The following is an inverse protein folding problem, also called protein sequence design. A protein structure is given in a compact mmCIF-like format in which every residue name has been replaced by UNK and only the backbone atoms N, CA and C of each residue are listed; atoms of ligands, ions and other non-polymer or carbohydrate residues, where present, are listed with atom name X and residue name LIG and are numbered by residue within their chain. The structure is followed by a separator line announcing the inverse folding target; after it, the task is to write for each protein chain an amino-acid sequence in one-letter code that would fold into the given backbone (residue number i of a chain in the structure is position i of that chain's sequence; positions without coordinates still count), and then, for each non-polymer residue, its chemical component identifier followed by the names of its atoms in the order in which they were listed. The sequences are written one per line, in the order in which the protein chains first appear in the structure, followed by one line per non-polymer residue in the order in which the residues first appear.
data_IF_695678261273
#
_entry.id   IF_695678261273
#
_cell.length_a   1.000
_cell.length_b   1.000
_cell.length_c   1.000
_cell.angle_alpha   90.00
_cell.angle_beta   90.00
_cell.angle_gamma   90.00
#
_symmetry.space_group_name_H-M   'P 1'
#
loop_
_entity.id
_entity.type
_entity.pdbx_description
1 polymer ?
#
# COMPACT_ATOMS: atom_id res chain seq x y z
N UNK A 1 49.89 -30.13 -4.84
CA UNK A 1 48.51 -31.11 -5.57
C UNK A 1 47.67 -30.44 -4.37
N UNK A 2 46.34 -29.76 -4.94
CA UNK A 2 45.17 -29.47 -3.70
C UNK A 2 44.87 -31.15 -3.23
N UNK A 3 44.54 -31.22 -1.73
CA UNK A 3 44.30 -32.46 -0.96
C UNK A 3 42.90 -32.46 -1.21
N UNK A 4 42.61 -34.02 -1.69
CA UNK A 4 41.58 -34.58 -2.10
C UNK A 4 40.26 -34.06 -1.25
N UNK A 5 40.11 -34.17 -0.18
CA UNK A 5 38.90 -33.32 1.12
C UNK A 5 39.15 -32.17 1.12
N UNK A 6 40.02 -31.36 0.42
CA UNK A 6 39.45 -29.75 -0.10
C UNK A 6 38.43 -30.25 -1.09
N UNK A 7 38.64 -30.77 -2.18
CA UNK A 7 37.37 -30.84 -3.35
C UNK A 7 36.09 -31.45 -2.91
N UNK A 8 36.13 -32.29 -1.60
CA UNK A 8 35.05 -32.71 -1.41
C UNK A 8 34.34 -31.88 -0.50
N UNK A 9 35.17 -30.93 0.17
CA UNK A 9 34.67 -29.94 1.41
C UNK A 9 33.70 -29.09 0.21
N UNK A 10 34.52 -28.32 -0.15
CA UNK A 10 34.34 -27.57 -1.38
C UNK A 10 32.64 -28.20 -1.80
N UNK A 11 32.76 -29.16 -2.38
CA UNK A 11 31.42 -29.78 -3.33
C UNK A 11 30.58 -29.45 -2.65
N UNK A 12 30.68 -30.10 -1.01
CA UNK A 12 29.68 -30.23 0.40
C UNK A 12 29.07 -28.73 0.63
N UNK A 13 30.14 -27.38 0.43
CA UNK A 13 29.66 -26.52 0.84
C UNK A 13 28.63 -25.62 -0.53
N UNK A 14 29.13 -26.08 -2.02
CA UNK A 14 28.13 -25.51 -2.93
C UNK A 14 27.19 -26.33 -3.11
N UNK A 15 26.54 -27.68 -2.58
CA UNK A 15 25.33 -28.15 -2.35
C UNK A 15 24.75 -27.43 -1.05
N UNK A 16 25.24 -27.38 0.08
CA UNK A 16 24.86 -27.02 1.04
C UNK A 16 23.89 -25.67 0.74
N UNK A 17 25.16 -24.62 0.42
CA UNK A 17 24.44 -22.80 -0.12
C UNK A 17 23.38 -23.00 -1.36
N UNK A 18 23.31 -24.28 -2.31
CA UNK A 18 22.45 -24.58 -3.64
C UNK A 18 20.65 -25.14 -2.99
N UNK A 19 21.37 -25.89 -1.67
CA UNK A 19 19.58 -26.16 -0.40
C UNK A 19 19.08 -25.41 0.30
N UNK A 20 20.13 -24.88 1.12
CA UNK A 20 19.90 -23.95 2.16
C UNK A 20 19.22 -22.72 1.21
N UNK A 21 19.62 -21.81 0.63
CA UNK A 21 19.32 -20.59 0.93
C UNK A 21 18.28 -20.56 -0.20
N UNK A 22 17.57 -21.36 -1.00
CA UNK A 22 15.88 -21.51 -1.64
C UNK A 22 15.13 -21.83 -0.69
N UNK A 23 15.70 -22.95 0.65
CA UNK A 23 14.70 -23.61 1.32
C UNK A 23 14.63 -22.14 2.39
N UNK A 24 15.11 -21.71 2.72
CA UNK A 24 15.00 -20.19 3.85
C UNK A 24 15.08 -18.99 2.91
N UNK A 25 14.64 -18.99 1.92
CA UNK A 25 13.82 -17.50 0.98
C UNK A 25 12.01 -18.55 0.88
N UNK A 26 11.84 -19.53 0.64
CA UNK A 26 10.65 -20.76 0.96
C UNK A 26 9.76 -19.85 2.13
N UNK A 27 10.74 -20.78 2.96
CA UNK A 27 10.34 -20.44 4.38
C UNK A 27 9.88 -18.82 4.20
N UNK A 28 10.81 -18.36 4.38
CA UNK A 28 10.82 -16.68 4.51
C UNK A 28 9.41 -16.32 3.89
N UNK A 29 9.55 -16.43 2.53
CA UNK A 29 7.99 -16.26 1.68
C UNK A 29 6.76 -16.58 2.72
N UNK A 30 6.80 -17.82 2.78
CA UNK A 30 5.71 -18.57 3.50
C UNK A 30 4.92 -17.95 5.14
N UNK A 31 6.00 -17.39 5.36
CA UNK A 31 5.79 -16.86 6.60
C UNK A 31 5.42 -15.44 6.49
N UNK A 32 5.66 -14.81 5.68
CA UNK A 32 5.29 -13.09 5.07
C UNK A 32 3.77 -13.00 4.61
N UNK A 33 3.23 -14.26 4.14
CA UNK A 33 1.98 -14.65 3.17
C UNK A 33 1.31 -14.85 4.29
N UNK A 34 1.46 -15.86 5.31
CA UNK A 34 0.91 -15.85 6.55
C UNK A 34 0.19 -14.79 7.47
N UNK A 35 0.98 -14.22 7.78
CA UNK A 35 1.14 -12.35 8.24
C UNK A 35 0.46 -11.78 7.45
N UNK A 36 0.33 -11.42 6.63
CA UNK A 36 -0.50 -10.67 5.38
C UNK A 36 -1.66 -11.26 5.17
N UNK A 37 -2.05 -12.45 5.44
CA UNK A 37 -3.37 -13.06 5.00
C UNK A 37 -4.04 -13.25 6.59
N UNK A 38 -3.45 -12.91 7.82
CA UNK A 38 -3.87 -12.41 8.78
C UNK A 38 -4.54 -11.05 8.75
N UNK A 39 -3.51 -9.82 8.99
CA UNK A 39 -3.97 -9.30 8.13
C UNK A 39 -5.38 -8.93 7.32
N UNK A 40 -5.80 -9.11 6.12
CA UNK A 40 -6.41 -9.17 5.46
C UNK A 40 -7.66 -10.04 6.53
N UNK A 41 -8.03 -10.96 6.57
CA UNK A 41 -8.56 -11.31 7.39
C UNK A 41 -9.42 -10.64 8.65
N UNK A 42 -8.39 -10.15 9.48
CA UNK A 42 -8.36 -9.35 10.55
C UNK A 42 -9.41 -8.16 10.27
N UNK A 43 -8.91 -7.88 8.80
CA UNK A 43 -9.44 -6.52 8.11
C UNK A 43 -10.70 -6.65 7.63
N UNK A 44 -11.73 -7.98 7.23
CA UNK A 44 -12.23 -8.41 6.06
C UNK A 44 -12.15 -7.49 4.64
N UNK A 45 -11.06 -7.58 4.69
CA UNK A 45 -10.37 -7.09 3.14
C UNK A 45 -9.94 -8.13 1.96
N UNK A 46 -9.77 -7.72 0.61
CA UNK A 46 -9.90 -8.40 -0.17
C UNK A 46 -8.40 -7.91 -0.55
N UNK A 47 -7.99 -6.40 -0.84
CA UNK A 47 -7.23 -5.62 -1.18
C UNK A 47 -6.54 -4.39 -0.13
N UNK A 48 -5.36 -4.40 -0.28
CA UNK A 48 -4.62 -3.42 0.82
C UNK A 48 -3.17 -2.65 0.57
N UNK A 49 -3.16 -1.76 0.40
CA UNK A 49 -1.72 -0.85 0.38
C UNK A 49 -1.18 -0.21 1.83
N UNK A 50 -0.11 -0.13 2.19
CA UNK A 50 0.67 0.69 2.89
C UNK A 50 1.11 2.11 2.25
N UNK A 51 0.47 2.70 3.23
CA UNK A 51 0.83 4.45 2.89
C UNK A 51 1.04 5.28 3.88
N UNK A 52 1.63 6.58 3.61
CA UNK A 52 1.67 7.55 5.14
C UNK A 52 0.97 8.46 4.89
N UNK A 53 -0.39 9.25 5.55
CA UNK A 53 -1.65 10.18 5.72
C UNK A 53 -0.39 10.95 5.49
N UNK A 54 -1.11 12.03 4.75
CA UNK A 54 -1.03 13.24 4.87
C UNK A 54 -2.34 14.24 5.63
N UNK A 55 -3.61 14.25 4.94
CA UNK A 55 -4.20 15.00 4.91
C UNK A 55 -6.46 14.47 4.56
N UNK A 56 -6.85 15.06 4.72
CA UNK A 56 -8.36 14.78 4.61
C UNK A 56 -9.40 14.17 5.58
N UNK A 57 -8.90 13.85 6.49
CA UNK A 57 -9.31 13.35 8.00
C UNK A 57 -9.00 13.61 9.23
N UNK A 58 -10.08 14.24 9.72
CA UNK A 58 -9.75 15.18 11.15
C UNK A 58 -9.35 14.18 12.35
N UNK A 59 -9.51 13.36 12.19
CA UNK A 59 -9.17 12.09 13.54
C UNK A 59 -7.96 12.01 12.86
N UNK A 60 -7.06 11.73 12.18
CA UNK A 60 -5.76 11.14 11.64
C UNK A 60 -4.72 12.58 11.85
N UNK A 61 -3.92 11.97 12.16
CA UNK A 61 -2.74 12.87 12.09
C UNK A 61 -1.40 12.56 11.23
N UNK A 62 -1.31 13.49 10.69
CA UNK A 62 -0.11 14.02 9.11
C UNK A 62 1.20 13.05 9.93
N UNK A 63 1.44 12.58 8.73
CA UNK A 63 3.04 11.95 8.46
C UNK A 63 2.32 10.57 9.37
N UNK A 64 1.44 9.46 9.95
CA UNK A 64 1.51 8.35 10.32
C UNK A 64 1.05 7.27 9.07
N UNK A 65 2.11 6.18 9.80
CA UNK A 65 1.80 5.14 8.66
C UNK A 65 0.32 4.68 9.02
N UNK A 66 -0.18 3.91 7.90
CA UNK A 66 -1.81 3.69 7.85
C UNK A 66 -1.86 2.53 6.91
N UNK A 67 -2.42 1.54 6.78
CA UNK A 67 -2.86 0.66 5.78
C UNK A 67 -4.39 1.14 5.29
N UNK A 68 -4.35 1.10 3.77
CA UNK A 68 -5.94 1.25 2.90
C UNK A 68 -6.41 -0.23 2.81
N UNK A 69 -7.29 -0.52 3.11
CA UNK A 69 -7.98 -2.04 2.99
C UNK A 69 -9.05 -1.76 2.25
N UNK A 70 -9.18 -3.12 1.11
CA UNK A 70 -10.77 -2.14 0.28
C UNK A 70 -11.27 -4.03 -0.05
N UNK A 71 -12.69 -3.65 0.51
CA UNK A 71 -13.70 -4.80 0.19
C UNK A 71 -14.24 -4.43 -0.95
N UNK A 72 -15.76 -5.15 -0.96
CA UNK A 72 -16.64 -5.26 -1.63
C UNK A 72 -17.92 -3.75 -1.60
N UNK A 73 -17.42 -3.36 -0.20
CA UNK A 73 -18.40 -2.16 0.36
C UNK A 73 -17.69 -0.77 0.66
N UNK A 74 -16.44 -1.13 1.56
CA UNK A 74 -15.71 -0.10 1.78
C UNK A 74 -14.45 0.07 1.92
N UNK A 75 -13.61 1.16 1.69
CA UNK A 75 -12.15 1.42 2.48
C UNK A 75 -12.04 1.70 3.44
N UNK A 76 -11.72 0.94 4.28
CA UNK A 76 -10.83 1.02 5.82
C UNK A 76 -9.41 1.41 6.28
N UNK A 77 -9.28 2.36 6.15
CA UNK A 77 -7.72 2.89 6.46
C UNK A 77 -8.14 2.76 8.70
N UNK A 78 -6.49 2.09 8.30
CA UNK A 78 -6.22 1.92 9.64
C UNK A 78 -5.11 2.01 10.17
N UNK A 79 -4.56 3.05 11.31
CA UNK A 79 -2.68 3.21 11.55
C UNK A 79 -2.30 2.37 12.20
N UNK A 80 -0.98 2.13 11.95
CA UNK A 80 0.04 1.05 12.34
C UNK A 80 0.10 1.10 13.43
N UNK A 81 0.33 2.33 14.11
CA UNK A 81 0.63 2.15 15.46
C UNK A 81 -0.41 2.56 16.19
N UNK A 82 0.12 2.19 17.87
CA UNK A 82 -1.31 1.78 18.66
C UNK A 82 -1.23 3.36 19.73
N UNK A 83 -2.57 3.87 19.81
CA UNK A 83 -3.68 3.32 19.66
C UNK A 83 -4.27 3.22 18.31
N UNK A 84 -4.68 2.33 17.62
CA UNK A 84 -5.14 2.17 16.14
C UNK A 84 -6.28 3.22 15.97
N UNK A 85 -6.58 4.40 15.10
CA UNK A 85 -7.60 4.97 14.44
C UNK A 85 -7.30 4.39 13.12
N UNK A 86 -9.24 4.51 13.29
CA UNK A 86 -9.84 3.02 12.44
C UNK A 86 -11.19 4.23 11.22
N UNK A 87 -10.77 4.49 10.03
CA UNK A 87 -11.89 5.19 9.21
C UNK A 87 -12.59 4.55 8.37
N UNK A 88 -13.20 4.44 8.50
CA UNK A 88 -14.37 3.92 6.86
C UNK A 88 -14.99 5.08 6.27
N UNK A 89 -14.84 4.04 4.61
CA UNK A 89 -15.59 4.83 3.63
C UNK A 89 -16.04 4.49 2.87
N UNK A 90 -17.57 4.42 2.77
CA UNK A 90 -18.35 3.63 1.46
C UNK A 90 -17.68 3.99 0.00
N UNK A 91 -17.69 3.24 -0.02
CA UNK A 91 -16.79 2.53 -1.73
C UNK A 91 -18.12 3.94 -3.10
N UNK A 92 -19.62 3.41 -2.36
CA UNK A 92 -20.20 4.53 -3.26
C UNK A 92 -19.86 5.89 -3.17
N UNK A 93 -19.00 6.02 -2.47
CA UNK A 93 -19.24 7.22 -2.03
C UNK A 93 -17.52 7.80 -2.92
N UNK A 94 -16.94 7.28 -2.89
CA UNK A 94 -15.87 7.24 -3.25
C UNK A 94 -16.04 7.47 -5.00
N UNK A 95 -15.50 9.09 -5.37
CA UNK A 95 -15.45 9.29 -7.00
C UNK A 95 -14.45 9.09 -7.34
N UNK A 96 -13.15 8.77 -6.95
CA UNK A 96 -11.91 8.67 -7.71
C UNK A 96 -10.73 7.88 -6.50
N UNK A 97 -9.75 7.07 -7.06
CA UNK A 97 -8.73 6.42 -6.28
C UNK A 97 -7.86 6.45 -7.00
N UNK A 98 -6.78 7.47 -6.93
CA UNK A 98 -6.26 7.50 -7.99
C UNK A 98 -4.14 7.55 -7.33
N UNK A 99 -3.11 7.38 -8.57
CA UNK A 99 -1.75 7.35 -8.12
C UNK A 99 -1.62 8.71 -8.88
N UNK A 100 -1.10 9.93 -8.36
CA UNK A 100 -0.11 10.79 -8.93
C UNK A 100 1.06 10.90 -8.80
N UNK A 101 2.07 11.50 -9.29
CA UNK A 101 3.25 10.94 -9.74
C UNK A 101 3.44 13.23 -9.21
N UNK A 102 4.62 13.16 -8.40
CA UNK A 102 5.19 14.36 -7.41
C UNK A 102 4.99 15.57 -9.30
N UNK A 103 5.60 15.35 -10.16
CA UNK A 103 5.82 16.11 -11.46
C UNK A 103 4.52 16.64 -11.71
N UNK A 104 3.44 15.90 -11.08
CA UNK A 104 2.03 16.60 -11.80
C UNK A 104 1.35 16.78 -10.80
N UNK A 105 1.72 17.18 -9.46
CA UNK A 105 0.87 17.42 -8.67
C UNK A 105 1.43 18.87 -8.67
N UNK A 106 0.03 19.85 -8.89
CA UNK A 106 -0.13 21.18 -8.70
C UNK A 106 0.57 21.94 -7.43
N UNK A 107 0.85 23.02 -7.08
CA UNK A 107 1.45 23.88 -6.19
C UNK A 107 0.58 23.83 -5.22
N UNK A 108 -0.58 23.65 -5.49
CA UNK A 108 -2.06 24.27 -4.46
C UNK A 108 -2.81 22.87 -4.30
N UNK A 109 -2.70 21.64 -4.28
CA UNK A 109 -2.69 20.43 -3.87
C UNK A 109 -1.86 19.74 -2.93
N UNK A 110 -1.15 20.65 -2.56
CA UNK A 110 -0.25 20.44 -1.69
C UNK A 110 0.15 21.17 -0.60
N UNK A 111 -1.07 21.84 0.01
CA UNK A 111 -1.24 22.63 1.49
C UNK A 111 -1.00 22.04 2.32
N UNK A 112 0.03 22.50 3.32
CA UNK A 112 0.58 22.06 4.05
C UNK A 112 1.46 21.03 4.58
N UNK A 113 1.39 19.63 3.46
CA UNK A 113 2.46 19.04 3.04
C UNK A 113 3.43 18.99 2.95
N UNK A 114 3.86 20.06 2.71
CA UNK A 114 5.52 20.61 2.30
C UNK A 114 6.59 20.48 3.02
N UNK A 115 6.00 20.32 4.62
CA UNK A 115 7.72 19.74 5.10
C UNK A 115 8.41 18.65 4.43
N UNK A 116 7.88 17.77 3.76
CA UNK A 116 8.43 16.55 3.78
C UNK A 116 8.09 16.22 2.20
N UNK A 117 8.00 17.45 0.82
CA UNK A 117 7.96 16.82 -0.39
C UNK A 117 9.02 16.41 -0.97
N UNK A 118 10.39 16.62 -0.53
CA UNK A 118 11.51 15.90 -0.75
C UNK A 118 11.51 14.01 -0.92
N UNK A 119 10.69 13.65 -0.17
CA UNK A 119 10.81 13.05 0.32
C UNK A 119 10.49 11.76 -0.48
N UNK A 120 9.32 12.02 -1.29
CA UNK A 120 8.11 10.98 -1.23
C UNK A 120 7.83 11.77 -3.39
N UNK A 121 7.49 10.56 -4.15
CA UNK A 121 7.46 10.68 -5.84
C UNK A 121 5.79 10.25 -6.22
N UNK A 122 4.98 9.52 -5.15
CA UNK A 122 3.61 8.93 -5.59
C UNK A 122 3.23 9.81 -3.98
N UNK A 123 1.78 9.70 -5.06
CA UNK A 123 1.00 10.31 -3.59
C UNK A 123 -0.96 9.28 -3.56
N UNK A 124 -1.47 9.28 -3.27
CA UNK A 124 -2.68 8.64 -3.43
C UNK A 124 -3.47 9.73 -3.07
N UNK A 125 -4.71 10.16 -3.87
CA UNK A 125 -5.46 10.73 -3.63
C UNK A 125 -6.80 10.01 -3.78
N UNK A 126 -7.77 10.68 -2.85
CA UNK A 126 -9.26 9.75 -3.01
C UNK A 126 -10.11 10.94 -2.60
N UNK A 127 -11.29 10.87 -3.90
CA UNK A 127 -12.10 11.71 -3.78
C UNK A 127 -13.30 11.26 -3.19
N UNK A 128 -14.00 11.74 -2.11
CA UNK A 128 -15.17 11.09 -1.64
C UNK A 128 -16.10 12.16 -1.37
N UNK A 129 -17.52 11.90 -1.85
CA UNK A 129 -18.60 12.31 -1.63
C UNK A 129 -19.10 12.49 -0.06
N UNK A 130 -18.90 13.89 0.62
CA UNK A 130 -19.57 13.84 2.46
C UNK A 130 -21.09 13.50 1.84
N UNK A 131 -21.60 13.37 3.26
CA UNK A 131 -23.26 13.23 3.13
C UNK A 131 -24.01 14.76 3.19
N UNK A 132 -23.32 15.56 3.04
CA UNK A 132 -23.31 16.81 2.81
C UNK A 132 -23.21 17.42 0.97
N UNK A 133 -22.84 16.06 0.12
CA UNK A 133 -22.60 16.11 -1.44
C UNK A 133 -21.78 17.31 -1.77
N UNK A 134 -20.79 17.02 -0.65
CA UNK A 134 -19.31 18.01 -0.92
C UNK A 134 -18.44 17.27 -1.11
N UNK A 135 -17.66 17.37 -2.20
CA UNK A 135 -16.43 16.93 -2.25
C UNK A 135 -15.52 16.89 -1.45
N UNK A 136 -14.78 15.95 -0.74
CA UNK A 136 -13.66 15.84 -0.18
C UNK A 136 -12.56 15.68 -0.43
N UNK A 137 -11.18 15.96 -0.71
CA UNK A 137 -9.91 14.93 -1.22
C UNK A 137 -9.26 14.41 0.40
N UNK A 138 -8.72 13.50 0.16
CA UNK A 138 -8.35 12.81 0.88
C UNK A 138 -6.50 12.07 0.54
N UNK A 139 -5.70 12.40 1.17
CA UNK A 139 -3.98 12.42 1.08
C UNK A 139 -3.03 11.54 1.31
N UNK A 140 -2.50 10.36 0.86
CA UNK A 140 -1.65 9.93 1.74
C UNK A 140 -0.39 9.85 0.36
N UNK A 141 0.65 9.53 1.43
CA UNK A 141 2.18 9.70 0.45
C UNK A 141 2.13 7.84 0.32
N UNK A 142 2.46 7.44 -0.76
CA UNK A 142 3.67 5.85 -0.99
C UNK A 142 4.65 6.27 -0.77
N UNK A 143 5.20 6.18 0.35
CA UNK A 143 6.45 5.99 1.17
C UNK A 143 7.65 5.02 0.25
N UNK A 144 8.67 5.30 0.06
CA UNK A 144 9.40 4.44 -0.64
C UNK A 144 10.69 4.30 -0.10
N UNK A 145 10.63 3.30 1.82
CA UNK A 145 11.29 2.95 1.81
C UNK A 145 11.21 1.66 1.87
N UNK A 146 12.32 0.61 1.82
CA UNK A 146 12.34 -0.73 1.42
C UNK A 146 11.79 -1.72 1.88
N UNK A 147 11.41 -1.79 2.88
CA UNK A 147 10.52 -2.01 4.17
C UNK A 147 8.20 -1.79 2.93
N UNK A 148 8.57 -0.77 2.79
CA UNK A 148 7.02 -0.10 2.55
C UNK A 148 6.96 -1.05 1.35
N UNK A 149 8.19 -0.37 -0.21
CA UNK A 149 8.01 -1.43 -1.20
C UNK A 149 7.86 -2.57 -1.17
N UNK A 150 8.52 -3.51 -0.62
CA UNK A 150 8.35 -4.87 -0.35
C UNK A 150 6.61 -5.37 0.18
N UNK A 151 6.05 -5.17 1.36
CA UNK A 151 4.71 -4.92 1.83
C UNK A 151 4.04 -4.66 0.59
N UNK A 152 3.94 -3.23 -0.10
CA UNK A 152 3.01 -3.04 -1.01
C UNK A 152 3.50 -4.10 -1.94
N UNK A 153 4.43 -4.47 -2.49
CA UNK A 153 5.25 -5.39 -3.70
C UNK A 153 4.12 -7.06 -3.31
N UNK A 154 4.26 -7.22 -2.26
CA UNK A 154 3.56 -8.33 -1.84
C UNK A 154 1.93 -8.46 -1.59
N UNK A 155 1.53 -6.85 -1.11
CA UNK A 155 -0.29 -6.73 -1.11
C UNK A 155 -0.35 -7.13 -3.00
N UNK A 156 0.28 -6.19 -3.88
CA UNK A 156 0.14 -6.44 -5.36
C UNK A 156 0.13 -7.65 -5.87
N UNK A 157 1.13 -8.53 -5.54
CA UNK A 157 0.65 -9.58 -6.00
C UNK A 157 -0.29 -10.74 -5.70
N UNK A 158 -0.79 -9.95 -4.58
CA UNK A 158 -2.22 -10.92 -4.30
C UNK A 158 -3.24 -10.09 -4.92
N UNK A 159 -3.51 -8.66 -4.78
CA UNK A 159 -4.52 -8.44 -5.56
C UNK A 159 -4.13 -6.26 -5.79
N UNK A 160 -3.82 -6.01 -6.76
CA UNK A 160 -3.91 -4.63 -7.01
C UNK A 160 -4.61 -3.57 -6.68
N UNK A 161 -4.88 -3.20 -5.36
CA UNK A 161 -5.85 -2.31 -5.11
C UNK A 161 -6.37 -1.44 -6.08
N UNK A 162 -5.53 -0.63 -6.34
CA UNK A 162 -6.54 0.32 -7.55
C UNK A 162 -7.27 -0.27 -8.72
N UNK A 163 -6.32 -1.08 -9.42
CA UNK A 163 -7.29 -1.81 -10.37
C UNK A 163 -8.86 -2.64 -9.07
N UNK A 164 -8.69 -2.88 -7.76
CA UNK A 164 -9.96 -3.63 -7.62
C UNK A 164 -10.98 -2.37 -7.16
N UNK A 165 -10.49 -1.21 -6.82
CA UNK A 165 -11.02 -0.24 -6.58
C UNK A 165 -11.79 0.54 -7.30
N UNK A 166 -11.02 0.82 -8.87
CA UNK A 166 -11.43 1.71 -9.71
C UNK A 166 -12.41 0.98 -10.52
N UNK A 167 -12.52 -0.45 -10.35
CA UNK A 167 -13.00 -1.61 -11.00
C UNK A 167 -15.14 -1.46 -10.34
N UNK A 168 -14.85 -0.89 -9.21
CA UNK A 168 -15.96 -0.72 -7.92
C UNK A 168 -16.80 0.67 -7.59
N UNK A 169 -15.83 1.57 -7.99
CA UNK A 169 -15.82 2.95 -7.68
C UNK A 169 -17.21 2.90 -8.94
N UNK A 170 -18.68 4.34 -8.71
CA UNK A 170 -19.26 4.94 -9.94
C UNK A 170 -18.45 5.73 -11.40
N UNK A 171 -18.09 4.91 -12.36
CA UNK A 171 -17.63 5.90 -13.40
C UNK A 171 -18.11 7.28 -13.46
N UNK A 172 -17.59 8.36 -13.44
CA UNK A 172 -18.07 9.65 -13.70
C UNK A 172 -17.93 9.49 -15.22
N UNK A 173 -19.34 9.46 -16.17
CA UNK A 173 -19.97 10.00 -17.07
C UNK A 173 -19.43 11.34 -17.13
N UNK A 174 -18.72 11.64 -18.36
CA UNK A 174 -18.15 12.80 -17.99
C UNK A 174 -19.21 13.53 -19.54
N UNK A 175 -20.11 13.88 -19.31
CA UNK A 175 -21.06 14.45 -20.33
C UNK A 175 -20.23 15.94 -20.68
N UNK A 176 -19.80 15.89 -21.68
CA UNK A 176 -19.16 17.62 -22.61
C UNK A 176 -20.41 17.80 -23.03
N UNK A 177 -21.85 19.14 -22.98
CA UNK A 177 -22.07 19.12 -23.64
C UNK A 177 -21.56 20.32 -24.25
N UNK A 178 -21.40 20.22 -25.78
CA UNK A 178 -20.92 21.21 -26.86
C UNK A 178 -22.03 22.05 -27.58
#
# INVERSE_FOLDING_TARGET
MPIPGQFIFIALLVIFLIIYIPITAIKNKNKNLSEIQSLFNENQANCAISCRYLDGIEQMVEGKMCYIFANNEKLKIVTQENPHITVNLELSKVKTFDIIKRDKTEPHMIGFAIVQQHTYDKFIIIRYLTNEEKTKEIYFALVNTAAQRVSNKVFDDICNIFDYVNARIPKQETTIDL
#
